data_IF_197470664420
#
_entry.id   IF_197470664420
#
_cell.length_a   1.000
_cell.length_b   1.000
_cell.length_c   1.000
_cell.angle_alpha   90.00
_cell.angle_beta   90.00
_cell.angle_gamma   90.00
#
_symmetry.space_group_name_H-M   'P 1'
#
loop_
_entity.id
_entity.type
_entity.pdbx_description
1 polymer ?
#
# COMPACT_ATOMS: atom_id res chain seq x y z
N UNK A 1 -24.74 -1.27 6.45
CA UNK A 1 -24.81 -2.18 7.69
C UNK A 1 -23.65 -3.57 7.32
N UNK A 2 -23.72 -3.77 6.16
CA UNK A 2 -22.56 -4.88 6.30
C UNK A 2 -21.29 -4.56 5.88
N UNK A 3 -20.72 -3.30 6.18
CA UNK A 3 -19.08 -3.16 6.29
C UNK A 3 -18.92 -3.09 7.49
N UNK A 4 -19.68 -3.18 9.04
CA UNK A 4 -18.97 -3.07 10.10
C UNK A 4 -18.73 -5.12 10.26
N UNK A 5 -19.25 -6.02 9.43
CA UNK A 5 -19.21 -7.13 9.47
C UNK A 5 -17.19 -7.62 9.01
N UNK A 6 -16.56 -6.56 7.84
CA UNK A 6 -15.47 -7.25 7.08
C UNK A 6 -14.34 -7.07 7.77
N UNK A 7 -13.24 -8.16 7.73
CA UNK A 7 -12.63 -8.86 8.96
C UNK A 7 -11.30 -7.80 8.96
N UNK A 8 -11.48 -6.76 8.26
CA UNK A 8 -10.33 -5.62 8.09
C UNK A 8 -10.92 -4.50 9.01
N UNK A 9 -12.19 -4.60 9.55
CA UNK A 9 -12.52 -3.31 10.27
C UNK A 9 -12.44 -4.18 11.58
N UNK A 10 -13.05 -5.83 11.87
CA UNK A 10 -12.88 -6.53 13.01
C UNK A 10 -11.69 -6.84 13.51
N UNK A 11 -10.56 -6.89 12.48
CA UNK A 11 -9.02 -6.96 13.42
C UNK A 11 -8.58 -5.70 13.81
N UNK A 12 -8.64 -4.48 12.95
CA UNK A 12 -8.90 -2.91 13.78
C UNK A 12 -9.23 -2.61 14.89
N UNK A 13 -10.51 -3.22 15.10
CA UNK A 13 -11.51 -3.22 16.51
C UNK A 13 -10.84 -4.00 17.70
N UNK A 14 -9.96 -5.34 17.44
CA UNK A 14 -9.98 -6.04 18.01
C UNK A 14 -8.15 -5.46 18.51
N UNK A 15 -7.01 -4.95 17.75
CA UNK A 15 -6.47 -4.40 17.77
C UNK A 15 -6.40 -2.92 18.78
N UNK A 16 -7.20 -2.76 18.64
CA UNK A 16 -7.60 -1.42 19.41
C UNK A 16 -8.22 -1.33 20.39
N UNK A 17 -9.46 -2.07 20.61
CA UNK A 17 -9.46 -2.88 22.06
C UNK A 17 -8.48 -3.82 23.09
N UNK A 18 -7.60 -4.76 22.51
CA UNK A 18 -6.55 -4.75 22.59
C UNK A 18 -5.16 -3.52 23.25
N UNK A 19 -5.00 -2.68 22.40
CA UNK A 19 -4.06 -1.64 22.92
C UNK A 19 -4.76 -1.17 23.97
N UNK A 20 -6.22 -1.17 24.09
CA UNK A 20 -6.73 -0.33 25.04
C UNK A 20 -6.70 -1.23 26.33
N UNK A 21 -6.62 -2.28 26.62
CA UNK A 21 -6.79 -3.54 27.22
C UNK A 21 -5.11 -3.21 27.75
N UNK A 22 -4.33 -2.71 27.21
CA UNK A 22 -2.74 -3.06 26.94
C UNK A 22 -2.71 -4.50 27.07
N UNK A 23 -2.98 -5.04 26.35
CA UNK A 23 -3.02 -6.81 25.82
C UNK A 23 -1.49 -7.07 25.12
N UNK A 24 -0.27 -7.48 25.57
CA UNK A 24 1.00 -7.67 24.66
C UNK A 24 0.57 -8.66 23.42
N UNK A 25 -0.28 -7.65 22.62
CA UNK A 25 -0.27 -8.64 21.04
C UNK A 25 0.62 -8.56 20.30
N UNK A 26 1.93 -8.45 20.93
CA UNK A 26 3.26 -8.47 19.98
C UNK A 26 3.65 -9.70 19.13
N UNK A 27 3.21 -9.71 18.09
CA UNK A 27 4.34 -11.28 17.40
C UNK A 27 5.41 -10.94 17.48
N UNK A 28 6.07 -12.44 17.70
CA UNK A 28 8.04 -12.16 17.92
C UNK A 28 8.27 -12.23 16.37
N UNK A 29 9.11 -11.49 16.74
CA UNK A 29 10.25 -11.12 15.77
C UNK A 29 10.53 -11.72 14.44
N UNK A 30 10.54 -13.58 14.14
CA UNK A 30 10.64 -14.31 13.68
C UNK A 30 9.30 -14.08 12.83
N UNK A 31 8.02 -14.39 13.41
CA UNK A 31 6.83 -14.24 12.52
C UNK A 31 7.01 -12.79 11.89
N UNK A 32 7.35 -11.57 12.23
CA UNK A 32 7.33 -10.48 11.40
C UNK A 32 8.20 -10.46 10.55
N UNK A 33 9.34 -11.15 10.16
CA UNK A 33 10.42 -11.10 9.37
C UNK A 33 9.64 -11.83 8.18
N UNK A 34 9.10 -13.02 8.95
CA UNK A 34 8.43 -14.02 7.53
C UNK A 34 7.21 -13.38 6.83
N UNK A 35 6.39 -13.06 7.72
CA UNK A 35 5.05 -12.22 7.25
C UNK A 35 5.62 -10.94 6.41
N UNK A 36 6.74 -10.34 6.32
CA UNK A 36 6.99 -9.28 5.89
C UNK A 36 7.49 -9.81 4.10
N UNK A 37 8.57 -10.57 4.38
CA UNK A 37 9.66 -11.56 3.18
C UNK A 37 7.95 -12.22 2.45
N UNK A 38 7.40 -13.24 2.72
CA UNK A 38 5.98 -14.17 2.01
C UNK A 38 4.96 -13.01 1.65
N UNK A 39 5.27 -11.49 2.21
CA UNK A 39 4.05 -10.41 1.61
C UNK A 39 4.77 -10.10 0.50
N UNK A 40 6.03 -9.94 0.38
CA UNK A 40 6.91 -9.07 -0.81
C UNK A 40 7.01 -10.30 -1.75
N UNK A 41 7.34 -11.40 -1.57
CA UNK A 41 6.96 -12.79 -2.48
C UNK A 41 5.73 -12.55 -3.18
N UNK A 42 4.61 -12.72 -2.19
CA UNK A 42 3.12 -13.09 -3.10
C UNK A 42 2.73 -11.48 -3.69
N UNK A 43 2.96 -10.71 -3.31
CA UNK A 43 2.90 -9.28 -4.17
C UNK A 43 3.36 -9.14 -5.20
N UNK A 44 4.90 -9.42 -5.27
CA UNK A 44 5.43 -10.12 -6.42
C UNK A 44 5.27 -10.59 -7.38
N UNK A 45 4.44 -11.55 -7.26
CA UNK A 45 4.90 -12.95 -7.86
C UNK A 45 3.37 -12.93 -8.72
N UNK A 46 2.47 -12.33 -7.28
CA UNK A 46 1.30 -11.69 -8.52
C UNK A 46 1.04 -10.70 -9.23
N UNK A 47 1.79 -9.48 -9.01
CA UNK A 47 2.16 -8.76 -10.42
C UNK A 47 3.31 -9.51 -11.13
N UNK A 48 3.89 -10.35 -11.38
CA UNK A 48 4.80 -11.06 -12.09
C UNK A 48 3.64 -11.62 -13.27
N UNK A 49 2.61 -12.82 -12.25
CA UNK A 49 1.59 -13.46 -13.29
C UNK A 49 0.86 -12.16 -14.14
N UNK A 50 -0.10 -11.03 -13.70
CA UNK A 50 -0.88 -10.40 -14.36
C UNK A 50 0.21 -9.53 -15.45
N UNK A 51 1.65 -9.04 -15.19
CA UNK A 51 2.53 -8.46 -16.23
C UNK A 51 2.54 -9.38 -17.55
N UNK A 52 2.34 -10.79 -17.09
CA UNK A 52 2.91 -12.06 -17.91
C UNK A 52 1.69 -12.38 -19.12
N UNK A 53 0.22 -11.72 -18.35
CA UNK A 53 -1.26 -11.52 -19.00
C UNK A 53 -1.64 -10.93 -19.83
N UNK A 54 -0.78 -9.56 -19.50
CA UNK A 54 -1.28 -7.93 -19.96
C UNK A 54 -0.32 -7.97 -21.25
N UNK A 55 -1.08 -7.46 -22.27
CA UNK A 55 -0.99 -6.62 -23.55
C UNK A 55 0.81 -4.93 -22.96
N UNK A 56 1.62 -5.21 -23.38
CA UNK A 56 2.63 -4.38 -22.84
C UNK A 56 2.40 -2.98 -23.37
N UNK A 57 1.85 -2.98 -24.36
CA UNK A 57 1.22 -1.97 -25.33
C UNK A 57 0.40 -0.90 -24.34
N UNK A 58 -0.71 -1.62 -23.54
CA UNK A 58 -1.78 -1.13 -22.77
C UNK A 58 -1.22 -0.27 -21.45
N UNK A 59 -0.25 -1.33 -21.07
CA UNK A 59 0.35 -0.98 -19.50
C UNK A 59 1.45 0.29 -19.21
N UNK A 60 2.21 0.47 -20.18
CA UNK A 60 3.38 1.24 -20.66
C UNK A 60 3.05 2.35 -20.11
N UNK A 61 2.18 3.24 -20.21
CA UNK A 61 1.85 4.44 -20.00
C UNK A 61 0.88 4.37 -18.63
N UNK A 62 -0.02 3.65 -18.26
CA UNK A 62 -0.03 4.10 -16.52
C UNK A 62 1.17 3.30 -15.65
N UNK A 63 2.25 3.06 -16.01
CA UNK A 63 3.49 2.40 -15.42
C UNK A 63 4.13 3.54 -14.94
N UNK A 64 4.02 4.39 -16.38
CA UNK A 64 4.89 5.60 -16.43
C UNK A 64 4.59 6.66 -15.20
N UNK A 65 3.03 7.01 -15.76
CA UNK A 65 2.61 7.60 -14.97
C UNK A 65 2.37 7.36 -13.28
N UNK A 66 2.56 6.12 -13.01
CA UNK A 66 2.84 5.65 -11.71
C UNK A 66 3.95 5.87 -10.97
N UNK A 67 5.37 5.35 -11.76
CA UNK A 67 6.11 6.09 -11.40
C UNK A 67 6.65 7.69 -11.15
N UNK A 68 5.61 8.16 -12.39
CA UNK A 68 6.07 9.93 -12.19
C UNK A 68 5.28 10.35 -10.96
N UNK A 69 4.03 10.22 -10.71
CA UNK A 69 3.07 10.78 -9.47
C UNK A 69 4.05 9.79 -8.47
N UNK A 70 4.63 8.73 -8.03
CA UNK A 70 5.28 8.15 -7.20
C UNK A 70 6.42 9.25 -6.99
N UNK A 71 6.96 9.80 -7.88
CA UNK A 71 7.83 10.57 -7.46
C UNK A 71 7.61 12.28 -7.22
N UNK A 72 6.48 12.84 -8.09
CA UNK A 72 6.19 13.86 -7.44
C UNK A 72 5.56 13.89 -6.62
N UNK A 73 4.85 13.24 -5.91
CA UNK A 73 3.96 13.50 -4.71
C UNK A 73 5.39 13.45 -3.16
N UNK A 74 6.43 12.83 -3.28
CA UNK A 74 7.46 12.85 -2.13
C UNK A 74 8.05 14.59 -2.42
N UNK A 75 8.45 14.84 -3.31
CA UNK A 75 9.31 15.85 -4.15
C UNK A 75 8.13 16.92 -3.18
N UNK A 76 6.52 17.02 -3.89
CA UNK A 76 5.78 18.02 -3.34
C UNK A 76 5.41 17.90 -1.86
N UNK A 77 5.49 17.18 -1.53
CA UNK A 77 5.73 16.77 0.21
C UNK A 77 6.76 17.37 0.48
N UNK A 78 7.87 17.18 0.23
CA UNK A 78 9.40 17.73 0.93
C UNK A 78 9.84 19.07 0.69
N UNK A 79 8.77 19.63 -0.29
CA UNK A 79 8.66 21.06 -0.52
C UNK A 79 7.68 21.72 0.60
N UNK A 80 6.84 21.37 0.49
CA UNK A 80 5.50 21.20 1.52
C UNK A 80 6.34 21.71 2.91
N UNK A 81 6.03 20.43 3.63
CA UNK A 81 6.75 20.30 4.51
C UNK A 81 8.50 21.21 5.52
N UNK A 82 9.42 21.68 4.28
CA UNK A 82 10.23 22.42 4.35
C UNK A 82 10.08 24.00 4.57
N UNK A 83 8.68 24.14 3.47
CA UNK A 83 8.64 25.91 3.25
C UNK A 83 7.57 26.38 4.09
N UNK A 84 6.45 25.07 4.40
CA UNK A 84 4.91 25.66 5.60
C UNK A 84 5.39 24.94 6.62
N UNK A 85 5.72 23.83 6.19
CA UNK A 85 5.92 22.94 7.70
C UNK A 85 6.93 22.95 8.90
N UNK A 86 7.80 23.84 8.14
CA UNK A 86 9.39 24.24 8.96
C UNK A 86 10.02 23.12 9.09
N UNK A 87 9.60 21.84 8.80
CA UNK A 87 10.64 20.85 9.37
C UNK A 87 12.16 21.03 9.02
N UNK A 88 12.72 20.17 10.01
CA UNK A 88 14.15 19.96 9.69
C UNK A 88 14.45 18.80 8.26
N UNK A 89 15.54 19.13 7.40
CA UNK A 89 15.72 18.05 6.10
C UNK A 89 15.60 16.67 6.60
N UNK A 90 15.73 16.18 7.93
CA UNK A 90 15.91 14.76 7.74
C UNK A 90 14.40 14.48 8.08
N UNK A 91 13.51 14.89 8.76
CA UNK A 91 12.17 14.48 9.38
C UNK A 91 11.63 14.89 8.24
N UNK A 92 11.54 16.13 7.41
CA UNK A 92 10.66 16.24 5.90
C UNK A 92 10.91 15.36 4.87
N UNK A 93 12.30 14.65 4.84
CA UNK A 93 12.54 13.48 4.09
C UNK A 93 11.94 12.18 4.51
N UNK A 94 11.98 11.67 5.74
CA UNK A 94 12.06 10.82 5.72
C UNK A 94 9.83 10.56 5.88
N UNK A 95 9.54 11.48 6.25
CA UNK A 95 8.07 11.48 5.78
C UNK A 95 7.88 12.00 4.63
N UNK A 96 8.16 12.73 3.49
CA UNK A 96 8.10 12.89 1.92
C UNK A 96 8.47 11.39 1.55
N UNK A 97 9.47 10.45 2.11
CA UNK A 97 9.79 9.67 1.50
C UNK A 97 8.63 8.38 1.76
N UNK A 98 7.96 8.37 2.83
CA UNK A 98 6.90 7.10 3.17
C UNK A 98 5.64 7.97 2.38
N UNK A 99 5.18 8.74 2.01
CA UNK A 99 3.96 9.15 1.13
C UNK A 99 4.21 9.18 -0.21
N UNK A 100 5.24 8.89 -1.06
CA UNK A 100 6.36 8.36 -2.07
C UNK A 100 5.57 7.14 -2.54
N UNK A 101 5.42 6.44 -1.45
CA UNK A 101 5.29 4.85 -1.77
C UNK A 101 3.53 4.45 -1.92
N UNK A 102 3.10 3.19 -1.76
CA UNK A 102 1.44 3.04 -1.60
C UNK A 102 1.43 1.96 -0.35
N UNK A 103 0.40 1.95 -0.48
CA UNK A 103 -0.23 0.75 0.89
C UNK A 103 -1.29 -0.46 0.48
N UNK A 104 -0.27 -1.68 0.52
CA UNK A 104 -0.72 -2.91 -0.10
C UNK A 104 -2.05 -3.22 0.19
N UNK A 105 -2.25 -2.82 1.57
CA UNK A 105 -2.98 -3.06 2.50
C UNK A 105 -4.72 -2.43 1.94
N UNK A 106 -4.37 -0.92 1.37
CA UNK A 106 -5.59 -0.08 1.22
C UNK A 106 -5.96 -0.78 -0.62
N UNK A 107 -5.03 -1.28 -0.86
CA UNK A 107 -5.29 -1.83 -2.47
C UNK A 107 -6.22 -3.05 -2.26
N UNK A 108 -5.41 -4.40 -1.26
CA UNK A 108 -6.28 -5.26 -1.04
C UNK A 108 -7.90 -4.95 -0.74
N UNK A 109 -7.99 -3.98 -0.10
CA UNK A 109 -9.52 -3.42 0.83
C UNK A 109 -10.43 -2.99 -0.87
N UNK A 110 -9.62 -2.45 -1.22
CA UNK A 110 -10.03 -1.94 -2.44
C UNK A 110 -11.05 -2.70 -3.35
N UNK A 111 -9.92 -3.67 -3.88
CA UNK A 111 -9.69 -4.62 -4.98
C UNK A 111 -11.29 -5.49 -3.92
N UNK A 112 -11.12 -6.03 -3.01
CA UNK A 112 -12.03 -6.67 -2.85
C UNK A 112 -13.36 -5.70 -2.31
N UNK A 113 -13.62 -5.09 -2.23
CA UNK A 113 -14.57 -4.13 -2.23
C UNK A 113 -15.20 -3.56 -3.67
N UNK A 114 -14.43 -4.00 -4.89
CA UNK A 114 -14.50 -3.46 -6.35
C UNK A 114 -15.15 -5.19 -6.55
N UNK A 115 -14.55 -6.25 -5.95
CA UNK A 115 -15.31 -7.64 -6.22
C UNK A 115 -16.58 -7.85 -5.59
N UNK A 116 -16.81 -7.30 -4.46
CA UNK A 116 -18.14 -7.56 -3.90
C UNK A 116 -19.07 -6.72 -4.50
N UNK A 117 -19.13 -5.70 -5.20
CA UNK A 117 -20.04 -5.03 -6.03
C UNK A 117 -19.99 -5.21 -7.50
N UNK A 118 -19.18 -6.51 -8.05
CA UNK A 118 -18.94 -7.13 -9.13
C UNK A 118 -18.63 -5.47 -10.10
N UNK A 119 -17.76 -4.64 -9.76
CA UNK A 119 -17.49 -3.65 -10.29
C UNK A 119 -16.21 -3.84 -10.92
N UNK A 120 -15.98 -4.11 -12.31
CA UNK A 120 -14.80 -4.19 -13.13
C UNK A 120 -13.75 -3.27 -13.19
N UNK A 121 -12.13 -3.86 -13.04
CA UNK A 121 -11.02 -2.65 -12.78
C UNK A 121 -9.87 -3.61 -13.68
N UNK A 122 -8.91 -2.73 -14.20
CA UNK A 122 -7.95 -3.27 -14.90
C UNK A 122 -7.03 -4.13 -14.51
N UNK A 123 -6.48 -5.69 -14.30
CA UNK A 123 -5.88 -6.36 -13.88
C UNK A 123 -4.75 -5.97 -13.82
N UNK A 124 -3.93 -4.98 -14.51
CA UNK A 124 -3.04 -4.60 -14.46
C UNK A 124 -2.39 -3.70 -13.16
N UNK A 125 -3.36 -3.08 -12.28
CA UNK A 125 -3.41 -2.41 -11.44
C UNK A 125 -2.51 -2.94 -10.09
N UNK A 126 -2.64 -4.40 -10.14
CA UNK A 126 -1.55 -5.09 -9.62
C UNK A 126 0.12 -4.79 -9.51
N UNK A 127 0.37 -4.60 -10.57
CA UNK A 127 1.58 -4.24 -11.23
C UNK A 127 2.20 -2.50 -10.61
N UNK A 128 1.04 -1.87 -11.07
CA UNK A 128 0.94 -0.28 -10.52
C UNK A 128 1.30 -0.40 -9.22
N UNK A 129 0.84 -1.43 -8.45
CA UNK A 129 1.29 -1.55 -6.91
C UNK A 129 2.59 -2.19 -6.82
N UNK A 130 2.68 -3.02 -7.46
CA UNK A 130 4.08 -3.38 -7.33
C UNK A 130 5.34 -2.31 -7.50
N UNK A 131 5.19 -1.89 -8.37
CA UNK A 131 6.40 -0.68 -9.07
C UNK A 131 6.41 0.29 -8.15
N UNK A 132 5.68 0.76 -7.67
CA UNK A 132 5.95 1.48 -6.22
C UNK A 132 6.08 1.08 -4.73
N UNK A 133 5.73 -0.37 -4.90
CA UNK A 133 6.50 -1.55 -3.24
C UNK A 133 7.97 -1.41 -3.58
N UNK A 134 8.94 -1.27 -2.27
CA UNK A 134 10.13 -1.16 -2.06
C UNK A 134 10.50 -2.16 -0.95
#
# INVERSE_FOLDING_TARGET
MENILDPVILFFVVGLIAGILKTDLKLPEPIYEILSIYLLIAIGLKGGIQLSESQLEKIIFPILGTIFIGIIIPIIAYIILRRIGKFDRSNASAIAAHYGSVSAVTYAVVIAFLDKFNISYENYTTVLLVVLEI
#
